data_IF_735802366039
#
_entry.id   IF_735802366039
#
_cell.length_a   1.000
_cell.length_b   1.000
_cell.length_c   1.000
_cell.angle_alpha   90.00
_cell.angle_beta   90.00
_cell.angle_gamma   90.00
#
_symmetry.space_group_name_H-M   'P 1'
#
loop_
_entity.id
_entity.type
_entity.pdbx_description
1 polymer ?
#
# COMPACT_ATOMS: atom_id res chain seq x y z
N UNK A 1 1.59 12.33 -17.10
CA UNK A 1 2.88 12.05 -16.48
C UNK A 1 2.69 10.31 -15.87
N UNK A 2 1.48 9.53 -16.26
CA UNK A 2 1.49 8.41 -15.83
C UNK A 2 2.82 7.54 -16.34
N UNK A 3 3.34 7.27 -16.90
CA UNK A 3 4.43 6.68 -17.62
C UNK A 3 5.41 6.31 -17.01
N UNK A 4 6.04 7.41 -15.88
CA UNK A 4 7.27 8.09 -14.96
C UNK A 4 6.32 7.04 -13.54
N UNK A 5 5.19 6.45 -13.45
CA UNK A 5 4.92 5.76 -12.29
C UNK A 5 4.86 4.50 -12.09
N UNK A 6 4.65 4.09 -13.59
CA UNK A 6 5.18 2.36 -13.96
C UNK A 6 5.91 2.36 -14.07
N UNK A 7 7.04 3.16 -14.63
CA UNK A 7 8.66 2.61 -15.11
C UNK A 7 9.30 2.70 -14.03
N UNK A 8 9.11 3.58 -12.65
CA UNK A 8 10.03 3.80 -11.29
C UNK A 8 10.77 3.40 -11.35
N UNK A 9 10.56 1.70 -11.09
CA UNK A 9 11.94 0.86 -11.01
C UNK A 9 12.34 0.53 -11.74
N UNK A 10 12.49 0.74 -13.13
CA UNK A 10 13.23 0.40 -14.34
C UNK A 10 14.12 2.27 -14.40
N UNK A 11 13.64 3.05 -13.74
CA UNK A 11 14.27 4.12 -13.87
C UNK A 11 15.56 4.38 -12.94
N UNK A 12 14.70 3.99 -11.47
CA UNK A 12 15.88 3.73 -10.12
C UNK A 12 16.44 2.55 -10.65
N UNK A 13 16.49 1.51 -11.15
CA UNK A 13 17.34 0.56 -11.60
C UNK A 13 18.88 1.09 -12.10
N UNK A 14 18.18 1.44 -13.45
CA UNK A 14 18.99 2.67 -14.34
C UNK A 14 19.89 3.59 -14.22
N UNK A 15 19.49 4.64 -13.20
CA UNK A 15 20.22 5.14 -12.33
C UNK A 15 21.09 4.84 -11.53
N UNK A 16 20.37 3.78 -10.72
CA UNK A 16 21.75 3.19 -9.66
C UNK A 16 22.64 2.87 -10.40
N UNK A 17 22.77 1.46 -11.73
CA UNK A 17 23.75 1.29 -12.32
C UNK A 17 24.59 2.42 -13.06
N UNK A 18 24.01 3.52 -13.59
CA UNK A 18 24.87 4.21 -14.48
C UNK A 18 25.73 4.96 -13.73
N UNK A 19 24.74 5.14 -11.88
CA UNK A 19 25.87 5.55 -10.74
C UNK A 19 27.33 4.51 -10.81
N UNK A 20 27.20 3.43 -10.59
CA UNK A 20 28.12 2.51 -10.42
C UNK A 20 29.32 2.39 -11.59
N UNK A 21 28.30 2.32 -12.68
CA UNK A 21 29.55 2.49 -13.84
C UNK A 21 30.55 3.87 -13.98
N UNK A 22 30.00 4.69 -13.54
CA UNK A 22 30.52 5.96 -13.29
C UNK A 22 31.25 5.72 -12.19
N UNK A 23 31.37 5.84 -11.34
CA UNK A 23 32.24 5.26 -10.36
C UNK A 23 33.79 4.64 -10.88
N UNK A 24 33.09 3.85 -11.78
CA UNK A 24 34.23 2.58 -12.06
C UNK A 24 35.15 3.24 -13.49
N UNK A 25 34.66 4.79 -13.98
CA UNK A 25 34.76 4.98 -15.51
C UNK A 25 36.30 4.90 -15.25
N UNK A 26 36.97 5.45 -14.74
CA UNK A 26 38.31 5.66 -14.66
C UNK A 26 39.08 4.56 -14.21
N UNK A 27 38.76 3.24 -13.87
CA UNK A 27 39.25 1.91 -13.69
C UNK A 27 39.53 1.41 -15.57
N UNK A 28 38.52 1.97 -16.29
CA UNK A 28 38.53 1.42 -17.57
C UNK A 28 39.20 1.51 -18.74
N UNK A 29 39.94 2.45 -18.40
CA UNK A 29 41.14 3.33 -19.29
C UNK A 29 42.20 3.25 -18.88
N UNK A 30 43.15 2.51 -19.51
CA UNK A 30 44.45 2.27 -19.51
C UNK A 30 45.38 2.84 -20.34
N UNK A 31 46.71 3.10 -20.32
CA UNK A 31 47.42 3.47 -21.57
C UNK A 31 47.35 2.44 -22.58
N UNK A 32 47.06 1.20 -22.60
CA UNK A 32 46.97 0.39 -23.68
C UNK A 32 45.26 0.14 -24.02
N UNK A 33 44.43 1.31 -23.71
CA UNK A 33 43.15 1.27 -24.14
C UNK A 33 42.01 0.70 -22.85
N UNK A 34 40.75 0.54 -23.68
CA UNK A 34 39.79 0.03 -23.00
C UNK A 34 39.77 -1.44 -22.15
N UNK A 35 39.67 -1.33 -20.98
CA UNK A 35 39.65 -3.19 -20.71
C UNK A 35 38.30 -3.85 -20.08
N UNK A 36 37.08 -4.15 -21.41
CA UNK A 36 36.47 -5.13 -21.53
C UNK A 36 36.43 -5.77 -20.17
N UNK A 37 37.16 -6.22 -19.39
CA UNK A 37 37.66 -7.31 -17.81
C UNK A 37 37.00 -6.57 -16.97
N UNK A 38 37.33 -5.21 -16.68
CA UNK A 38 37.40 -4.38 -15.47
C UNK A 38 35.95 -3.77 -16.08
N UNK A 39 35.03 -3.22 -16.85
CA UNK A 39 33.82 -3.11 -17.56
C UNK A 39 32.48 -4.12 -17.06
N UNK A 40 33.07 -5.25 -17.64
CA UNK A 40 31.77 -6.12 -17.49
C UNK A 40 31.96 -6.65 -15.75
N UNK A 41 32.86 -6.39 -14.72
CA UNK A 41 33.13 -6.59 -13.59
C UNK A 41 32.50 -5.97 -13.00
N UNK A 42 32.49 -4.37 -13.14
CA UNK A 42 32.16 -3.49 -12.32
C UNK A 42 30.56 -3.46 -13.39
N UNK A 43 30.23 -3.42 -14.32
CA UNK A 43 28.39 -3.98 -14.41
C UNK A 43 28.12 -4.79 -13.50
N UNK A 44 28.47 -6.11 -13.70
CA UNK A 44 28.18 -6.67 -12.73
C UNK A 44 27.82 -6.46 -11.18
N UNK A 45 28.65 -5.69 -10.61
CA UNK A 45 28.95 -5.39 -9.52
C UNK A 45 27.84 -3.97 -9.55
N UNK A 46 27.50 -3.40 -10.09
CA UNK A 46 26.68 -1.91 -10.34
C UNK A 46 24.86 -2.75 -10.27
N UNK A 47 25.15 -3.86 -11.07
CA UNK A 47 23.66 -4.95 -11.31
C UNK A 47 23.14 -5.24 -10.72
N UNK A 48 24.44 -5.98 -9.02
CA UNK A 48 23.96 -6.47 -8.08
C UNK A 48 23.74 -5.62 -6.66
N UNK A 49 24.27 -4.15 -7.15
CA UNK A 49 23.85 -3.05 -6.08
C UNK A 49 22.44 -2.67 -6.09
N UNK A 50 22.23 -2.38 -7.75
CA UNK A 50 21.06 -2.28 -8.39
C UNK A 50 19.69 -2.81 -7.78
N UNK A 51 19.72 -4.62 -7.82
CA UNK A 51 19.04 -5.23 -7.55
C UNK A 51 18.52 -5.87 -5.88
N UNK A 52 19.53 -5.68 -5.47
CA UNK A 52 19.47 -5.08 -3.71
C UNK A 52 18.34 -4.33 -3.48
N UNK A 53 18.89 -2.99 -3.83
CA UNK A 53 18.32 -1.45 -3.60
C UNK A 53 16.90 -1.76 -3.85
N UNK A 54 16.23 -2.31 -4.99
CA UNK A 54 15.15 -2.91 -5.39
C UNK A 54 14.75 -3.96 -4.76
N UNK A 55 15.24 -4.76 -3.70
CA UNK A 55 14.60 -5.91 -3.07
C UNK A 55 14.54 -5.30 -1.57
N UNK A 56 15.12 -4.28 -1.36
CA UNK A 56 15.07 -3.93 -0.20
C UNK A 56 13.90 -2.93 -0.41
N UNK A 57 13.28 -2.38 -1.42
CA UNK A 57 12.28 -0.90 -1.75
C UNK A 57 10.89 -2.24 -1.96
N UNK A 58 11.25 -3.06 -2.78
CA UNK A 58 9.96 -3.96 -2.68
C UNK A 58 9.33 -4.58 -1.41
N UNK A 59 10.44 -5.06 -0.44
CA UNK A 59 10.22 -5.46 0.95
C UNK A 59 10.02 -4.48 1.87
N UNK A 60 9.88 -3.05 1.67
CA UNK A 60 9.83 -2.15 2.62
C UNK A 60 8.32 -1.39 1.81
N UNK A 61 7.94 -1.88 0.88
CA UNK A 61 6.32 -1.40 0.33
C UNK A 61 5.55 -2.64 0.93
N UNK A 62 6.03 -4.14 0.76
CA UNK A 62 5.45 -5.35 1.62
C UNK A 62 4.89 -5.22 3.06
N UNK A 63 6.07 -5.01 3.92
CA UNK A 63 6.10 -4.24 5.03
C UNK A 63 4.56 -3.41 5.42
N UNK A 64 4.75 -2.62 4.95
CA UNK A 64 3.69 -1.39 5.03
C UNK A 64 2.23 -1.93 4.28
N UNK A 65 2.42 -2.78 3.23
CA UNK A 65 1.05 -3.74 2.88
C UNK A 65 0.25 -5.17 4.11
N UNK A 66 1.54 -4.86 4.72
CA UNK A 66 0.42 -6.12 6.40
C UNK A 66 0.60 -5.21 7.64
N UNK A 67 0.41 -4.19 7.34
CA UNK A 67 0.19 -3.31 8.08
C UNK A 67 -1.42 -3.24 8.88
N UNK A 68 -1.90 -3.39 10.20
CA UNK A 68 -2.71 -3.52 10.45
C UNK A 68 -3.74 -2.35 10.17
N UNK A 69 -5.20 -2.29 9.61
CA UNK A 69 -5.88 -0.85 9.44
C UNK A 69 -7.35 -1.20 10.69
N UNK A 70 -7.04 -0.40 11.46
CA UNK A 70 -8.16 -0.56 12.56
C UNK A 70 -9.74 0.55 12.24
N UNK A 71 -10.96 -0.78 12.12
CA UNK A 71 -12.16 0.37 11.65
C UNK A 71 -12.50 0.76 12.89
N UNK A 72 -13.60 2.02 12.47
CA UNK A 72 -13.94 2.57 12.99
C UNK A 72 -15.69 3.00 12.32
N UNK A 73 -16.35 2.65 13.41
CA UNK A 73 -17.94 3.81 13.34
C UNK A 73 -17.69 4.91 13.74
N UNK A 74 -18.36 5.62 12.71
CA UNK A 74 -18.61 7.41 12.78
C UNK A 74 -20.23 7.38 13.48
N UNK A 75 -20.70 7.73 14.01
CA UNK A 75 -22.00 7.60 14.35
C UNK A 75 -22.38 9.35 14.99
N UNK A 76 -23.36 9.45 13.83
CA UNK A 76 -23.99 11.14 13.43
C UNK A 76 -23.25 12.33 13.40
N UNK A 77 -23.90 13.27 12.91
CA UNK A 77 -23.13 14.74 12.79
C UNK A 77 -21.99 14.87 13.63
N UNK A 78 -21.52 14.73 15.17
CA UNK A 78 -20.95 15.07 16.04
C UNK A 78 -19.60 13.94 15.91
N UNK A 79 -19.50 13.19 15.00
CA UNK A 79 -18.38 12.42 14.53
C UNK A 79 -17.88 11.26 16.03
N UNK A 80 -19.07 10.77 16.75
CA UNK A 80 -18.78 9.82 17.82
C UNK A 80 -17.96 8.51 17.08
N UNK A 81 -16.77 8.50 16.92
CA UNK A 81 -15.69 7.34 16.92
C UNK A 81 -16.15 6.36 17.87
N UNK A 82 -16.56 5.02 17.78
CA UNK A 82 -16.62 3.51 18.03
C UNK A 82 -15.63 2.48 17.50
N UNK A 83 -14.87 2.00 18.66
CA UNK A 83 -14.10 1.56 17.51
C UNK A 83 -14.89 -0.43 17.83
N UNK A 84 -14.95 -0.68 16.82
CA UNK A 84 -15.20 -1.91 16.18
C UNK A 84 -14.48 -3.08 16.97
N UNK A 85 -13.31 -3.45 17.13
CA UNK A 85 -12.48 -3.97 17.81
C UNK A 85 -11.74 -4.82 16.67
N UNK A 86 -12.30 -4.91 15.24
CA UNK A 86 -11.42 -5.61 14.06
C UNK A 86 -10.57 -4.23 13.42
N UNK A 87 -9.44 -5.31 13.12
CA UNK A 87 -8.35 -5.04 11.92
C UNK A 87 -8.13 -5.99 10.53
N UNK A 88 -8.25 -4.80 9.19
CA UNK A 88 -8.02 -5.36 7.97
C UNK A 88 -6.71 -5.21 8.06
N UNK A 89 -5.63 -6.33 7.53
CA UNK A 89 -4.57 -5.71 6.63
C UNK A 89 -4.51 -4.47 5.63
N UNK A 90 -3.73 -3.93 5.25
CA UNK A 90 -3.93 -2.64 4.21
C UNK A 90 -4.08 -3.24 3.22
N UNK A 91 -3.58 -4.50 2.73
CA UNK A 91 -3.50 -5.26 1.39
C UNK A 91 -5.04 -5.79 1.69
N UNK A 92 -5.42 -6.11 2.09
CA UNK A 92 -6.88 -6.88 2.30
C UNK A 92 -7.74 -5.70 2.30
N UNK A 93 -7.63 -4.19 2.46
CA UNK A 93 -8.72 -3.53 2.90
C UNK A 93 -9.25 -2.94 1.43
N UNK A 94 -10.20 -3.91 0.56
CA UNK A 94 -10.97 -4.14 -0.23
C UNK A 94 -12.26 -3.62 0.39
N UNK A 95 -13.27 -3.04 -0.87
CA UNK A 95 -14.69 -3.13 -0.69
C UNK A 95 -15.64 -3.98 0.17
N UNK A 96 -15.36 -5.40 -0.50
CA UNK A 96 -15.22 -6.84 -0.24
C UNK A 96 -15.29 -7.21 0.99
N UNK A 97 -14.48 -7.28 1.35
CA UNK A 97 -13.91 -7.51 2.57
C UNK A 97 -14.05 -6.25 3.94
N UNK A 98 -14.32 -5.48 3.83
CA UNK A 98 -15.39 -4.68 4.85
C UNK A 98 -16.11 -4.56 4.84
N UNK A 99 -17.42 -5.43 3.86
CA UNK A 99 -18.16 -5.51 3.67
C UNK A 99 -18.66 -7.18 4.29
N UNK A 100 -17.50 -7.96 3.63
CA UNK A 100 -17.58 -9.52 4.37
C UNK A 100 -17.70 -9.12 6.24
N UNK A 101 -16.84 -8.34 6.33
CA UNK A 101 -16.47 -7.68 8.40
C UNK A 101 -17.41 -7.59 8.72
N UNK A 102 -18.47 -6.63 7.59
CA UNK A 102 -19.51 -5.95 8.39
C UNK A 102 -20.64 -6.76 8.44
N UNK A 103 -20.39 -7.66 7.64
CA UNK A 103 -21.78 -8.78 7.93
C UNK A 103 -21.62 -9.80 8.64
N UNK A 104 -19.89 -9.91 9.25
CA UNK A 104 -19.95 -11.27 10.06
C UNK A 104 -20.56 -10.44 11.52
N UNK A 105 -20.30 -8.80 12.03
CA UNK A 105 -21.17 -8.50 13.55
C UNK A 105 -22.14 -8.02 13.19
N UNK A 106 -23.04 -8.24 11.98
CA UNK A 106 -24.39 -8.30 12.40
C UNK A 106 -25.27 -9.08 12.69
N UNK A 107 -26.16 -8.32 13.68
CA UNK A 107 -26.71 -9.12 14.41
C UNK A 107 -28.13 -10.21 13.95
N UNK A 108 -28.47 -9.90 12.65
CA UNK A 108 -29.47 -10.67 11.64
C UNK A 108 -28.70 -11.13 10.13
N UNK A 109 -28.05 -11.75 10.52
CA UNK A 109 -27.34 -12.51 9.01
C UNK A 109 -28.08 -12.70 8.20
N UNK A 110 -29.52 -12.66 7.93
CA UNK A 110 -30.28 -12.44 6.87
C UNK A 110 -30.60 -11.66 6.07
N UNK A 111 -30.48 -10.37 6.45
CA UNK A 111 -30.32 -9.46 5.88
C UNK A 111 -29.14 -8.39 5.21
N UNK A 112 -29.66 -8.48 4.13
CA UNK A 112 -27.90 -7.68 3.50
C UNK A 112 -27.69 -6.24 4.01
N UNK A 113 -26.20 -5.96 4.32
CA UNK A 113 -26.41 -4.76 5.24
C UNK A 113 -26.20 -3.98 3.95
N UNK A 114 -26.90 -2.54 4.21
CA UNK A 114 -27.90 -1.55 3.14
C UNK A 114 -27.29 -0.50 3.73
N UNK A 115 -25.54 0.35 3.39
CA UNK A 115 -25.35 1.48 3.05
C UNK A 115 -26.09 2.38 1.91
N UNK A 116 -26.76 3.62 3.13
CA UNK A 116 -27.12 4.58 1.94
C UNK A 116 -25.73 4.36 0.91
N UNK A 117 -26.01 5.14 -0.62
CA UNK A 117 -25.29 4.88 -1.79
C UNK A 117 -24.45 6.01 -1.67
N UNK A 118 -24.28 6.96 -0.93
CA UNK A 118 -23.41 7.91 -0.78
C UNK A 118 -22.38 7.83 -0.14
N UNK A 119 -23.02 6.83 1.14
CA UNK A 119 -21.45 6.65 1.88
C UNK A 119 -20.91 5.34 1.09
N UNK A 120 -21.71 4.70 0.43
CA UNK A 120 -20.61 3.54 -0.34
C UNK A 120 -19.61 4.25 -1.18
N UNK A 121 -20.13 5.67 -1.70
CA UNK A 121 -19.04 6.30 -2.45
C UNK A 121 -17.60 6.74 -1.70
N UNK A 122 -18.11 7.32 -0.37
CA UNK A 122 -16.38 7.49 0.53
C UNK A 122 -16.42 6.61 0.90
N UNK A 123 -16.57 5.09 1.08
CA UNK A 123 -16.32 4.12 1.83
C UNK A 123 -15.48 3.38 1.12
N UNK A 124 -15.61 3.10 -0.46
CA UNK A 124 -14.31 3.14 -1.73
C UNK A 124 -13.42 4.25 -1.90
N UNK A 125 -13.36 5.47 -1.62
CA UNK A 125 -12.64 6.15 -1.66
C UNK A 125 -11.83 6.28 -0.88
N UNK A 126 -12.30 6.01 0.68
CA UNK A 126 -11.34 5.56 1.66
C UNK A 126 -10.53 4.42 1.72
N UNK A 127 -10.97 3.66 1.25
CA UNK A 127 -10.33 2.16 1.38
C UNK A 127 -9.36 2.32 -0.19
N UNK A 128 -9.71 3.11 -0.94
CA UNK A 128 -8.55 3.32 -2.06
C UNK A 128 -7.32 4.26 -1.43
N UNK A 129 -7.42 4.86 -0.69
CA UNK A 129 -6.56 5.56 -0.14
C UNK A 129 -6.22 5.46 0.89
N UNK A 130 -6.59 4.18 1.38
CA UNK A 130 -5.91 3.23 2.42
C UNK A 130 -4.95 1.87 2.05
N UNK A 131 -5.56 1.66 1.04
CA UNK A 131 -4.28 0.75 0.20
C UNK A 131 -3.09 1.51 -0.51
N UNK A 132 -3.34 2.88 -1.09
CA UNK A 132 -2.29 3.55 -1.26
C UNK A 132 -1.42 4.23 -0.60
N UNK A 133 -1.72 3.87 1.64
CA UNK A 133 -0.99 4.49 2.49
C UNK A 133 -0.99 5.96 2.31
N UNK A 134 -1.94 6.41 2.39
CA UNK A 134 -2.64 7.83 2.61
C UNK A 134 -3.63 7.57 4.28
N UNK A 135 -4.15 6.86 4.38
CA UNK A 135 -4.85 6.64 5.49
C UNK A 135 -4.62 5.29 6.09
N UNK A 136 -4.34 5.54 7.34
CA UNK A 136 -4.36 4.56 8.52
C UNK A 136 -5.11 4.03 9.38
N UNK A 137 -6.35 4.31 8.83
CA UNK A 137 -8.14 3.87 9.61
C UNK A 137 -8.82 4.03 8.76
N UNK A 138 -9.90 3.27 9.15
CA UNK A 138 -11.33 3.28 8.04
C UNK A 138 -12.46 3.45 8.97
N UNK A 139 -12.69 4.91 8.68
CA UNK A 139 -13.92 5.25 9.61
C UNK A 139 -15.29 5.02 8.80
N UNK A 140 -16.10 4.23 8.93
CA UNK A 140 -17.42 4.32 8.48
C UNK A 140 -18.58 5.02 9.15
N UNK A 141 -19.00 5.67 8.13
CA UNK A 141 -20.38 6.70 8.76
C UNK A 141 -21.38 6.13 9.29
N UNK A 142 -22.02 5.91 10.01
CA UNK A 142 -23.14 5.28 9.90
C UNK A 142 -24.40 5.74 11.23
N UNK A 143 -25.59 5.80 10.94
CA UNK A 143 -26.57 6.66 11.73
C UNK A 143 -27.29 5.50 12.73
N UNK A 144 -27.20 6.35 14.05
CA UNK A 144 -27.74 5.69 15.00
C UNK A 144 -28.85 4.53 14.91
N UNK A 145 -29.77 4.41 13.76
CA UNK A 145 -30.56 3.26 13.28
C UNK A 145 -29.92 2.10 12.92
N UNK A 146 -28.93 2.42 12.05
CA UNK A 146 -28.07 1.45 11.23
C UNK A 146 -27.19 1.07 12.05
N UNK A 147 -26.24 1.42 13.19
CA UNK A 147 -25.43 1.20 14.23
C UNK A 147 -26.39 0.14 15.56
N UNK A 148 -27.42 0.24 15.31
CA UNK A 148 -28.45 -0.59 16.22
C UNK A 148 -28.44 -2.00 15.50
N UNK A 149 -27.94 -2.30 14.13
CA UNK A 149 -27.99 -3.57 13.40
C UNK A 149 -26.29 -4.20 13.92
N UNK A 150 -25.87 -4.06 14.61
CA UNK A 150 -24.49 -4.71 14.75
C UNK A 150 -23.92 -4.64 16.05
N UNK A 151 -23.54 -6.01 16.49
CA UNK A 151 -23.50 -6.82 17.61
C UNK A 151 -22.52 -5.79 18.08
N UNK A 152 -21.75 -4.83 18.51
CA UNK A 152 -20.42 -4.04 19.33
C UNK A 152 -20.88 -4.23 20.88
N UNK A 153 -19.93 -4.57 21.09
CA UNK A 153 -19.89 -4.84 22.67
C UNK A 153 -18.89 -3.24 23.07
N UNK A 154 -19.22 -2.36 23.78
CA UNK A 154 -18.56 -1.12 23.49
C UNK A 154 -17.16 -1.38 24.35
#
# INVERSE_FOLDING_TARGET
MKWIKTYKTLLVFGVITLIGLSVSFENFYTDEGFVWQDFLASLDTATAIALAVLAVVGYMEYIKSEDEIPIYFEIGEKGRKVDIKLKLLRRNCSRNEVLGVLGMIQKDSKNRFNLANNRMKKLLIDTQKIQKGELNELCIEIDSEEFGQFDIVP
#
